data_IF_883946470628
#
_entry.id   IF_883946470628
#
_cell.length_a   1.000
_cell.length_b   1.000
_cell.length_c   1.000
_cell.angle_alpha   90.00
_cell.angle_beta   90.00
_cell.angle_gamma   90.00
#
_symmetry.space_group_name_H-M   'P 1'
#
loop_
_entity.id
_entity.type
_entity.pdbx_description
1 polymer ?
#
# COMPACT_ATOMS: atom_id res chain seq x y z
N UNK A 1 19.05 25.73 63.25
CA UNK A 1 19.52 25.54 61.82
C UNK A 1 20.12 24.04 61.36
N UNK A 2 19.48 24.01 60.27
CA UNK A 2 19.64 22.96 59.28
C UNK A 2 18.27 22.26 58.04
N UNK A 3 17.84 23.36 57.20
CA UNK A 3 17.41 22.52 55.90
C UNK A 3 18.31 21.73 55.53
N UNK A 4 17.80 20.74 55.13
CA UNK A 4 17.99 19.52 54.19
C UNK A 4 17.44 19.56 52.90
N UNK A 5 18.40 20.08 51.94
CA UNK A 5 17.66 20.38 50.88
C UNK A 5 17.94 18.96 50.01
N UNK A 6 17.41 18.40 50.33
CA UNK A 6 17.40 16.65 48.96
C UNK A 6 17.39 17.39 47.43
N UNK A 7 18.52 17.83 47.17
CA UNK A 7 17.91 17.78 45.20
C UNK A 7 18.48 16.37 44.51
N UNK A 8 17.10 15.39 44.53
CA UNK A 8 17.75 14.56 43.92
C UNK A 8 17.20 14.40 42.60
N UNK A 9 18.42 14.69 41.54
CA UNK A 9 19.08 14.82 40.42
C UNK A 9 18.23 13.96 39.44
N UNK A 10 17.19 13.99 38.78
CA UNK A 10 16.89 13.23 38.07
C UNK A 10 17.75 13.44 36.29
N UNK A 11 18.28 12.36 36.47
CA UNK A 11 18.77 11.95 35.41
C UNK A 11 17.95 11.35 34.16
N UNK A 12 17.45 12.31 33.59
CA UNK A 12 16.61 12.33 32.46
C UNK A 12 18.08 11.36 31.45
N UNK A 13 17.86 10.11 31.11
CA UNK A 13 18.46 9.73 30.15
C UNK A 13 17.36 9.96 28.83
N UNK A 14 18.08 11.32 28.16
CA UNK A 14 17.45 11.62 26.97
C UNK A 14 18.07 10.58 25.93
N UNK A 15 17.73 9.13 25.63
CA UNK A 15 17.76 8.29 25.17
C UNK A 15 18.04 8.54 23.78
N UNK A 16 18.96 9.12 22.85
CA UNK A 16 18.65 9.68 21.27
C UNK A 16 18.00 8.68 20.64
N UNK A 17 16.54 8.57 20.64
CA UNK A 17 15.65 8.09 19.54
C UNK A 17 15.80 8.53 18.49
N UNK A 18 16.85 7.39 17.91
CA UNK A 18 17.59 7.55 16.11
C UNK A 18 16.62 7.99 15.57
N UNK A 19 16.47 8.78 14.99
CA UNK A 19 15.42 9.26 14.48
C UNK A 19 15.19 8.32 12.81
N UNK A 20 14.26 7.88 13.28
CA UNK A 20 14.31 6.92 12.11
C UNK A 20 14.00 7.67 10.99
N UNK A 21 14.94 7.13 9.80
CA UNK A 21 14.23 7.94 8.82
C UNK A 21 12.82 7.54 8.06
N UNK A 22 12.29 8.88 7.24
CA UNK A 22 11.18 8.84 7.64
C UNK A 22 10.56 9.06 5.86
N UNK A 23 9.67 8.53 5.64
CA UNK A 23 8.97 8.70 4.13
C UNK A 23 8.69 9.92 4.24
N UNK A 24 8.70 10.85 2.81
CA UNK A 24 8.16 11.85 2.81
C UNK A 24 7.15 11.58 1.74
N UNK A 25 5.93 11.57 2.85
CA UNK A 25 4.40 11.42 3.00
C UNK A 25 3.69 12.59 2.22
N UNK A 26 3.41 12.73 1.11
CA UNK A 26 2.56 13.54 0.62
C UNK A 26 1.23 14.13 1.07
N UNK A 27 0.52 15.18 1.14
CA UNK A 27 -0.75 15.51 1.63
C UNK A 27 -1.54 15.10 0.70
N UNK A 28 -0.80 14.93 -0.62
CA UNK A 28 -2.30 14.89 -1.92
C UNK A 28 -1.41 14.25 -2.85
N UNK A 29 -2.10 13.60 -3.88
CA UNK A 29 -1.54 13.09 -4.84
C UNK A 29 -1.96 13.62 -6.12
N UNK A 30 -1.94 13.46 -7.42
CA UNK A 30 -2.07 13.49 -8.46
C UNK A 30 -2.41 12.07 -9.37
N UNK A 31 -3.59 11.96 -9.78
CA UNK A 31 -3.38 10.36 -9.70
C UNK A 31 -4.95 9.86 -11.21
N UNK A 32 -4.54 9.48 -12.27
CA UNK A 32 -5.23 9.24 -13.15
C UNK A 32 -6.39 10.13 -13.74
N UNK A 33 -5.75 11.86 -13.89
CA UNK A 33 -6.49 12.36 -14.08
C UNK A 33 -7.58 13.00 -12.59
N UNK A 34 -7.17 12.18 -11.29
CA UNK A 34 -8.02 12.76 -9.84
C UNK A 34 -6.93 13.20 -8.69
N UNK A 35 -7.66 14.00 -8.60
CA UNK A 35 -6.39 14.43 -6.67
C UNK A 35 -7.06 13.86 -5.51
N UNK A 36 -6.47 13.20 -4.98
CA UNK A 36 -6.31 12.19 -3.65
C UNK A 36 -5.69 12.72 -2.79
N UNK A 37 -6.02 13.10 -1.42
CA UNK A 37 -5.89 13.73 -0.48
C UNK A 37 -5.28 12.66 0.76
N UNK A 38 -4.88 13.20 1.62
CA UNK A 38 -4.37 12.08 2.57
C UNK A 38 -5.58 12.05 3.79
N UNK A 39 -6.53 11.07 3.66
CA UNK A 39 -6.93 10.80 4.78
C UNK A 39 -7.29 9.84 5.76
N UNK A 40 -6.30 9.15 5.79
CA UNK A 40 -6.02 8.47 6.87
C UNK A 40 -4.56 8.01 7.09
N UNK A 41 -3.78 8.03 8.25
CA UNK A 41 -2.81 7.36 8.69
C UNK A 41 -2.50 6.23 10.17
N UNK A 42 -1.68 5.32 9.70
CA UNK A 42 -1.56 4.24 10.53
C UNK A 42 -0.18 4.18 10.60
N UNK A 43 0.49 4.33 11.76
CA UNK A 43 1.96 3.62 12.43
C UNK A 43 1.83 2.88 13.33
N UNK A 44 2.85 1.21 12.79
CA UNK A 44 2.52 0.57 14.32
C UNK A 44 4.21 0.05 14.47
N UNK A 45 4.77 0.88 13.80
CA UNK A 45 6.64 1.25 13.85
C UNK A 45 7.21 0.67 13.30
N UNK A 46 6.68 -0.21 13.01
CA UNK A 46 7.81 -1.26 11.62
C UNK A 46 6.96 -0.89 10.75
N UNK A 47 5.86 -0.89 10.47
CA UNK A 47 5.18 -0.80 9.37
C UNK A 47 4.48 0.30 9.32
N UNK A 48 3.92 1.34 8.28
CA UNK A 48 3.16 2.36 8.08
C UNK A 48 2.04 2.42 7.05
N UNK A 49 0.89 2.96 7.26
CA UNK A 49 -0.34 2.87 6.29
C UNK A 49 -0.64 4.25 6.10
N UNK A 50 -1.13 4.80 4.64
CA UNK A 50 -1.06 6.07 4.70
C UNK A 50 -2.48 5.61 3.50
N UNK A 51 -3.42 6.43 3.60
CA UNK A 51 -4.70 6.41 2.52
C UNK A 51 -5.02 7.44 2.09
N UNK A 52 -4.97 7.39 1.10
CA UNK A 52 -5.85 8.30 0.47
C UNK A 52 -7.05 8.69 -0.81
N UNK A 53 -7.62 9.69 -0.43
CA UNK A 53 -9.08 9.42 -1.11
C UNK A 53 -9.44 10.75 -1.98
N UNK A 54 -10.11 10.49 -3.27
CA UNK A 54 -10.60 11.20 -4.02
C UNK A 54 -11.83 11.94 -3.60
N UNK A 55 -12.10 13.63 -3.63
CA UNK A 55 -13.58 13.61 -2.84
C UNK A 55 -13.99 13.76 -4.25
N UNK A 56 -15.83 13.81 -3.77
CA UNK A 56 -16.00 13.43 -2.63
C UNK A 56 -16.15 12.25 -1.22
N UNK A 57 -15.47 11.64 -2.22
CA UNK A 57 -15.78 10.30 -1.42
C UNK A 57 -15.21 10.33 0.27
N UNK A 58 -15.29 9.08 1.09
CA UNK A 58 -14.61 8.97 2.23
C UNK A 58 -14.07 7.89 2.61
N UNK A 59 -13.56 7.51 3.60
CA UNK A 59 -12.38 5.86 3.92
C UNK A 59 -13.66 5.00 3.89
N UNK A 60 -15.01 5.20 4.04
CA UNK A 60 -15.86 4.42 4.11
C UNK A 60 -16.82 4.26 3.23
N UNK A 61 -16.88 5.16 2.47
CA UNK A 61 -17.28 5.46 1.43
C UNK A 61 -16.82 5.77 0.07
N UNK A 62 -15.77 4.78 -0.57
CA UNK A 62 -14.89 5.32 -1.93
C UNK A 62 -15.26 4.30 -2.87
N UNK A 63 -14.89 4.90 -3.96
CA UNK A 63 -14.98 4.27 -5.52
C UNK A 63 -13.33 4.22 -5.53
N UNK A 64 -12.37 4.69 -5.03
CA UNK A 64 -11.50 4.74 -5.81
C UNK A 64 -10.20 5.20 -4.75
N UNK A 65 -9.18 4.66 -4.17
CA UNK A 65 -8.18 4.67 -2.85
C UNK A 65 -7.15 4.49 -3.51
N UNK A 66 -5.99 5.15 -2.86
CA UNK A 66 -4.41 5.20 -3.21
C UNK A 66 -4.05 4.85 -2.00
N UNK A 67 -3.53 3.61 -1.60
CA UNK A 67 -2.52 3.00 0.01
C UNK A 67 -1.06 3.46 -0.69
N UNK A 68 -0.53 3.92 0.33
CA UNK A 68 0.95 4.02 0.35
C UNK A 68 1.73 3.38 2.06
N UNK A 69 1.78 1.50 1.36
CA UNK A 69 2.67 0.78 2.66
C UNK A 69 4.08 1.45 2.35
N UNK A 70 4.37 1.95 3.70
CA UNK A 70 5.62 1.92 4.40
C UNK A 70 6.05 0.91 5.00
N UNK A 71 6.74 -0.23 4.96
CA UNK A 71 7.74 -1.12 5.79
C UNK A 71 9.18 -0.58 5.82
N UNK A 72 9.64 -0.60 6.70
CA UNK A 72 11.29 0.23 7.79
C UNK A 72 11.95 -1.15 7.94
N UNK A 73 11.85 -2.15 7.39
CA UNK A 73 12.62 -3.42 6.75
C UNK A 73 12.73 -3.84 8.12
N UNK A 74 12.40 -3.93 9.04
CA UNK A 74 12.93 -4.38 10.52
C UNK A 74 12.41 -5.51 11.29
N UNK A 75 12.23 -6.34 10.85
CA UNK A 75 13.49 -7.16 10.57
C UNK A 75 13.83 -7.02 8.71
N UNK A 76 15.03 -6.99 8.57
CA UNK A 76 15.68 -7.23 7.01
C UNK A 76 14.38 -8.50 6.13
N UNK A 77 13.82 -7.66 5.18
CA UNK A 77 12.99 -8.73 4.05
C UNK A 77 13.39 -8.37 2.62
N UNK A 78 14.24 -9.09 1.87
CA UNK A 78 13.85 -9.64 0.88
C UNK A 78 12.46 -9.10 -0.10
N UNK A 79 12.07 -8.80 -1.32
CA UNK A 79 10.82 -8.45 -2.60
C UNK A 79 10.46 -9.87 -2.56
N UNK A 80 11.04 -10.71 -2.60
CA UNK A 80 10.85 -12.36 -3.08
C UNK A 80 10.42 -12.56 -1.39
N UNK A 81 10.54 -12.59 -0.57
CA UNK A 81 9.91 -13.10 1.16
C UNK A 81 8.57 -12.47 1.37
N UNK A 82 8.80 -10.25 0.76
CA UNK A 82 7.97 -10.02 1.09
C UNK A 82 6.54 -10.47 0.35
N UNK A 83 6.69 -10.83 -1.14
CA UNK A 83 5.68 -11.78 -1.83
C UNK A 83 5.15 -12.40 -1.14
N UNK A 84 6.08 -13.42 -1.05
CA UNK A 84 6.05 -15.52 -0.50
C UNK A 84 4.63 -14.99 0.95
N UNK A 85 5.16 -13.78 1.72
CA UNK A 85 4.60 -13.55 3.07
C UNK A 85 2.82 -13.25 2.47
N UNK A 86 2.90 -12.63 1.32
CA UNK A 86 1.84 -11.65 1.16
C UNK A 86 0.78 -13.29 0.88
N UNK A 87 1.67 -14.07 -0.39
CA UNK A 87 0.35 -14.89 -0.99
C UNK A 87 0.07 -15.52 0.12
N UNK A 88 1.43 -16.21 0.67
CA UNK A 88 0.70 -16.98 2.23
C UNK A 88 -0.62 -16.62 2.87
N UNK A 89 -0.28 -15.20 3.18
CA UNK A 89 -1.62 -14.58 3.96
C UNK A 89 -3.42 -14.93 2.85
N UNK A 90 -2.78 -14.82 1.58
CA UNK A 90 -3.81 -14.30 0.46
C UNK A 90 -4.64 -15.96 0.38
N UNK A 91 -3.46 -16.76 0.42
CA UNK A 91 -4.13 -18.45 0.20
C UNK A 91 -4.93 -18.59 1.72
N UNK A 92 -4.54 -17.98 2.74
CA UNK A 92 -4.57 -18.54 3.91
C UNK A 92 -6.31 -17.20 4.34
N UNK A 93 -7.19 -16.73 3.38
CA UNK A 93 -7.85 -16.01 3.33
C UNK A 93 -8.79 -16.38 2.00
N UNK A 94 -10.02 -16.08 2.02
CA UNK A 94 -10.84 -16.48 0.88
C UNK A 94 -10.56 -15.45 -0.34
N UNK A 95 -9.66 -15.12 -0.78
CA UNK A 95 -9.14 -14.29 -1.86
C UNK A 95 -8.51 -15.27 -2.80
N UNK A 96 -9.48 -15.39 -3.63
CA UNK A 96 -8.76 -16.61 -4.64
C UNK A 96 -8.20 -16.10 -6.01
N UNK A 97 -8.07 -14.66 -6.25
CA UNK A 97 -7.59 -14.21 -7.81
C UNK A 97 -6.63 -12.94 -7.08
N UNK A 98 -4.88 -13.43 -6.75
CA UNK A 98 -4.20 -12.25 -7.06
C UNK A 98 -2.41 -13.12 -7.68
N UNK A 99 -2.04 -12.34 -7.69
CA UNK A 99 -0.47 -11.93 -8.46
C UNK A 99 0.59 -11.23 -7.96
N UNK A 100 1.51 -11.84 -7.80
CA UNK A 100 2.94 -11.08 -7.36
C UNK A 100 3.92 -11.40 -7.63
N UNK A 101 5.08 -10.24 -8.67
CA UNK A 101 5.98 -10.41 -9.61
C UNK A 101 7.13 -9.69 -8.84
N UNK A 102 8.23 -9.97 -9.27
CA UNK A 102 9.47 -9.02 -9.17
C UNK A 102 9.65 -8.89 -10.50
N UNK A 103 9.78 -7.60 -11.27
CA UNK A 103 10.25 -6.98 -12.21
C UNK A 103 11.82 -7.52 -12.42
N UNK A 104 11.82 -8.20 -13.32
CA UNK A 104 13.06 -8.44 -14.47
C UNK A 104 14.48 -7.81 -14.06
N UNK A 105 15.67 -7.92 -13.88
CA UNK A 105 16.76 -7.39 -13.53
C UNK A 105 16.98 -6.53 -14.95
N UNK A 106 16.37 -7.21 -15.87
CA UNK A 106 16.87 -6.77 -17.25
C UNK A 106 15.92 -5.61 -17.56
N UNK A 107 15.32 -4.95 -16.92
CA UNK A 107 13.98 -4.04 -17.30
C UNK A 107 14.49 -2.69 -16.90
N UNK A 108 14.01 -2.06 -16.88
CA UNK A 108 13.98 -0.23 -16.63
C UNK A 108 13.96 -0.25 -14.88
N UNK A 109 12.77 -1.25 -14.38
CA UNK A 109 12.67 -0.87 -12.80
C UNK A 109 13.36 -2.47 -11.89
N UNK A 110 14.42 -2.70 -12.17
CA UNK A 110 14.73 -3.60 -11.73
C UNK A 110 14.04 -4.04 -10.45
N UNK A 111 14.27 -5.41 -9.80
CA UNK A 111 13.82 -5.67 -8.53
C UNK A 111 12.91 -4.86 -7.30
N UNK A 112 11.79 -4.38 -8.28
CA UNK A 112 10.42 -3.77 -8.20
C UNK A 112 9.55 -4.83 -7.84
N UNK A 113 8.53 -4.88 -6.71
CA UNK A 113 7.47 -5.26 -6.85
C UNK A 113 6.07 -5.06 -7.31
N UNK A 114 5.72 -5.96 -8.33
CA UNK A 114 4.42 -5.45 -9.42
C UNK A 114 3.46 -6.76 -9.22
N UNK A 115 2.25 -6.51 -8.72
CA UNK A 115 1.16 -7.50 -8.46
C UNK A 115 -0.28 -6.38 -8.18
N UNK A 116 -1.19 -7.50 -8.53
CA UNK A 116 -2.85 -7.10 -8.19
C UNK A 116 -3.55 -8.15 -7.21
N UNK A 117 -4.54 -7.83 -7.02
CA UNK A 117 -5.28 -8.57 -5.91
C UNK A 117 -6.85 -8.26 -6.35
N UNK A 118 -7.84 -9.23 -6.65
CA UNK A 118 -9.30 -9.05 -7.26
C UNK A 118 -10.31 -9.39 -5.53
N UNK A 119 -10.58 -9.09 -5.62
CA UNK A 119 -11.59 -9.57 -4.76
C UNK A 119 -13.17 -9.31 -4.95
N UNK A 120 -13.73 -10.45 -4.54
CA UNK A 120 -15.08 -10.96 -5.00
C UNK A 120 -16.00 -9.92 -4.15
N UNK A 121 -17.62 -9.62 -4.43
CA UNK A 121 -18.12 -9.11 -3.85
C UNK A 121 -18.40 -9.90 -2.63
N UNK A 122 -18.87 -9.24 -1.74
CA UNK A 122 -19.37 -9.95 -0.13
C UNK A 122 -20.29 -8.95 0.14
N UNK A 123 -21.23 -8.99 1.50
CA UNK A 123 -22.11 -8.60 2.06
C UNK A 123 -21.87 -7.11 2.06
N UNK A 124 -20.81 -7.00 3.38
CA UNK A 124 -20.40 -6.05 3.59
C UNK A 124 -19.87 -4.80 2.08
N UNK A 125 -19.42 -5.36 0.99
CA UNK A 125 -18.72 -4.67 0.18
C UNK A 125 -19.42 -5.81 -1.48
N UNK A 126 -20.20 -5.03 -1.51
CA UNK A 126 -21.29 -5.60 -3.01
C UNK A 126 -20.74 -4.88 -3.91
N UNK A 127 -19.68 -4.37 -4.44
CA UNK A 127 -18.58 -4.22 -5.43
C UNK A 127 -17.70 -5.58 -5.48
N UNK A 128 -16.89 -5.64 -6.69
CA UNK A 128 -15.67 -5.95 -7.13
C UNK A 128 -14.79 -5.32 -6.29
N UNK A 129 -13.83 -5.42 -6.07
CA UNK A 129 -12.46 -4.82 -5.81
C UNK A 129 -11.20 -5.26 -6.45
N UNK A 130 -10.30 -4.21 -7.18
CA UNK A 130 -9.87 -4.56 -7.73
C UNK A 130 -8.63 -3.61 -7.09
N UNK A 131 -7.21 -4.63 -6.47
CA UNK A 131 -6.02 -3.68 -6.04
C UNK A 131 -4.93 -3.87 -7.08
N UNK A 132 -4.24 -2.94 -7.56
CA UNK A 132 -2.94 -2.93 -8.23
C UNK A 132 -1.98 -2.09 -7.48
N UNK A 133 -0.70 -2.62 -7.50
CA UNK A 133 0.56 -2.50 -6.99
C UNK A 133 1.73 -2.25 -7.41
N UNK A 134 2.52 -1.74 -7.16
CA UNK A 134 4.14 -1.57 -7.61
C UNK A 134 4.78 -1.32 -6.08
N UNK A 135 6.42 -1.92 -5.89
CA UNK A 135 6.46 -1.18 -4.80
C UNK A 135 8.23 -1.44 -4.98
N UNK A 136 8.79 -0.76 -3.94
CA UNK A 136 10.73 -1.15 -4.05
C UNK A 136 11.14 -0.32 -2.98
N UNK A 137 12.62 -0.75 -2.62
CA UNK A 137 13.34 -0.72 -1.63
C UNK A 137 13.56 0.60 -1.71
N UNK A 138 13.36 1.51 -1.01
CA UNK A 138 14.07 2.96 -1.25
C UNK A 138 15.94 2.70 -0.01
N UNK A 139 16.25 2.97 -0.12
CA UNK A 139 18.39 3.09 0.36
C UNK A 139 17.90 4.02 1.73
N UNK A 140 18.98 3.24 2.76
CA UNK A 140 18.43 3.87 4.05
C UNK A 140 16.91 4.21 4.28
N UNK A 141 16.17 3.33 4.08
CA UNK A 141 14.52 3.88 4.43
C UNK A 141 13.31 2.41 4.76
N UNK A 142 13.77 1.47 3.84
CA UNK A 142 12.79 0.22 3.98
C UNK A 142 11.59 0.28 2.38
N UNK A 143 11.12 -0.67 2.41
CA UNK A 143 10.29 -1.12 1.40
C UNK A 143 9.56 -0.25 1.51
N UNK A 144 8.75 0.55 0.21
CA UNK A 144 7.62 1.33 -0.30
C UNK A 144 6.65 0.76 -1.56
N UNK A 145 5.59 0.68 -0.88
CA UNK A 145 4.21 -0.19 -1.59
C UNK A 145 3.46 1.02 -2.07
N UNK A 146 3.15 1.16 -3.74
CA UNK A 146 2.01 2.29 -4.09
C UNK A 146 1.13 1.20 -4.56
N UNK A 147 -0.19 1.47 -3.99
CA UNK A 147 -1.03 0.50 -4.60
C UNK A 147 -2.62 1.48 -4.84
N UNK A 148 -2.86 1.56 -6.27
CA UNK A 148 -4.29 1.73 -6.45
C UNK A 148 -5.62 0.38 -6.32
N UNK A 149 -6.48 1.40 -5.54
CA UNK A 149 -7.55 0.22 -5.66
C UNK A 149 -8.51 1.07 -6.06
N UNK A 150 -9.42 0.34 -6.90
CA UNK A 150 -11.19 0.70 -7.37
C UNK A 150 -12.10 -0.46 -6.87
N UNK A 151 -13.03 -0.07 -7.15
CA UNK A 151 -14.66 -0.71 -6.70
C UNK A 151 -15.53 -0.68 -7.70
N UNK A 152 -15.64 -2.06 -8.50
CA UNK A 152 -16.28 -2.32 -9.83
C UNK A 152 -17.66 -2.86 -9.80
N UNK A 153 -18.95 -2.02 -9.83
CA UNK A 153 -20.19 -2.49 -9.74
C UNK A 153 -20.17 -3.06 -11.02
N UNK A 154 -20.63 -4.77 -10.90
CA UNK A 154 -21.10 -5.46 -11.72
C UNK A 154 -22.75 -5.05 -12.58
N UNK A 155 -22.59 -4.35 -13.88
CA UNK A 155 -23.91 -4.22 -14.21
C UNK A 155 -24.90 -4.97 -14.08
N UNK A 156 -25.94 -4.68 -13.81
CA UNK A 156 -27.37 -5.90 -13.83
C UNK A 156 -27.36 -6.80 -14.79
N UNK A 157 -26.54 -6.58 -15.71
CA UNK A 157 -26.84 -7.33 -17.58
C UNK A 157 -25.72 -8.11 -16.80
N UNK A 158 -25.01 -7.95 -16.41
CA UNK A 158 -23.79 -8.99 -16.21
C UNK A 158 -24.04 -9.91 -15.14
N UNK A 159 -24.76 -9.72 -14.04
CA UNK A 159 -24.98 -10.65 -13.39
C UNK A 159 -24.96 -12.34 -13.36
N UNK A 160 -25.91 -12.82 -15.03
CA UNK A 160 -25.50 -13.52 -14.80
C UNK A 160 -24.08 -14.59 -15.32
N UNK A 161 -23.07 -13.86 -15.21
CA UNK A 161 -21.99 -13.81 -16.08
C UNK A 161 -21.15 -15.31 -14.50
N UNK A 162 -20.72 -16.07 -14.54
CA UNK A 162 -20.07 -16.95 -13.51
C UNK A 162 -18.99 -16.04 -13.37
N UNK A 163 -18.06 -16.23 -12.13
CA UNK A 163 -17.60 -15.38 -10.90
C UNK A 163 -16.10 -15.50 -11.92
N UNK A 164 -15.63 -17.04 -12.31
CA UNK A 164 -14.23 -16.86 -13.20
C UNK A 164 -14.44 -15.71 -14.72
N UNK A 165 -15.29 -15.78 -15.32
CA UNK A 165 -15.48 -14.93 -16.64
C UNK A 165 -15.59 -13.60 -15.97
N UNK A 166 -16.38 -13.03 -15.03
CA UNK A 166 -16.06 -11.27 -14.39
C UNK A 166 -14.37 -11.33 -13.62
N UNK A 167 -13.93 -12.35 -13.32
CA UNK A 167 -12.37 -12.38 -12.89
C UNK A 167 -11.71 -12.11 -14.28
N UNK A 168 -11.62 -13.06 -15.22
CA UNK A 168 -11.06 -13.02 -16.31
C UNK A 168 -11.55 -11.22 -17.06
N UNK A 169 -12.24 -11.02 -17.56
CA UNK A 169 -12.29 -9.82 -17.65
C UNK A 169 -11.97 -8.48 -16.92
N UNK A 170 -11.86 -8.63 -15.60
CA UNK A 170 -11.02 -7.51 -14.61
C UNK A 170 -9.48 -7.78 -15.08
N UNK A 171 -9.23 -8.97 -15.01
CA UNK A 171 -8.18 -8.93 -15.09
C UNK A 171 -7.12 -8.44 -16.82
N UNK A 172 -8.37 -8.74 -17.70
CA UNK A 172 -7.92 -8.15 -18.97
C UNK A 172 -7.97 -6.91 -18.97
N UNK A 173 -9.01 -5.88 -18.05
CA UNK A 173 -9.50 -4.63 -18.68
C UNK A 173 -8.96 -3.85 -17.73
N UNK A 174 -9.26 -4.04 -16.63
CA UNK A 174 -8.42 -3.57 -15.36
C UNK A 174 -7.24 -3.44 -15.08
N UNK A 175 -6.53 -4.74 -14.55
CA UNK A 175 -5.56 -5.51 -13.89
C UNK A 175 -4.39 -4.58 -14.79
N UNK A 176 -4.28 -5.39 -16.27
CA UNK A 176 -3.54 -5.76 -17.32
C UNK A 176 -3.00 -3.89 -17.86
N UNK A 177 -4.37 -3.40 -17.49
CA UNK A 177 -3.96 -1.82 -18.00
C UNK A 177 -3.48 -0.73 -16.82
N UNK A 178 -3.98 -1.20 -15.51
CA UNK A 178 -3.38 -0.43 -14.67
C UNK A 178 -1.77 -0.99 -14.15
N UNK A 179 -2.03 -2.11 -14.27
CA UNK A 179 -0.14 -2.35 -14.32
C UNK A 179 0.78 -1.53 -15.05
N UNK A 180 0.10 -1.40 -16.43
CA UNK A 180 1.21 -1.11 -17.42
C UNK A 180 1.36 -0.09 -17.10
N UNK A 181 0.34 0.69 -16.59
CA UNK A 181 0.05 2.61 -16.10
C UNK A 181 0.98 2.73 -15.00
N UNK A 182 0.97 1.82 -13.72
CA UNK A 182 1.75 2.23 -12.78
C UNK A 182 3.41 1.68 -13.04
N UNK A 183 3.35 0.60 -13.99
CA UNK A 183 4.91 0.65 -14.24
C UNK A 183 5.52 1.69 -14.84
N UNK A 184 4.92 2.40 -15.44
CA UNK A 184 5.53 3.69 -16.39
C UNK A 184 5.29 5.13 -15.40
N UNK A 185 4.62 4.91 -14.40
CA UNK A 185 4.54 6.01 -13.15
C UNK A 185 5.69 6.35 -12.95
N UNK A 186 6.34 7.57 -13.28
CA UNK A 186 7.67 8.29 -12.43
C UNK A 186 6.96 8.06 -10.93
N UNK A 187 8.44 7.41 -10.35
CA UNK A 187 8.37 7.34 -8.34
C UNK A 187 8.77 8.20 -7.99
N UNK A 188 7.44 8.86 -7.26
CA UNK A 188 7.59 10.39 -6.35
C UNK A 188 8.16 10.26 -5.11
N UNK A 189 7.90 9.57 -4.34
CA UNK A 189 8.17 8.87 -2.71
C UNK A 189 9.88 8.49 -2.67
N UNK A 190 10.28 9.57 -2.05
CA UNK A 190 11.42 9.21 -1.28
C UNK A 190 11.41 9.86 0.16
N UNK A 191 12.67 9.74 0.63
CA UNK A 191 12.82 9.08 2.60
C UNK A 191 13.87 10.75 2.31
N UNK A 192 13.18 11.32 4.01
CA UNK A 192 13.66 12.27 4.38
C UNK A 192 14.87 11.85 5.51
N UNK A 193 16.14 13.23 5.67
CA UNK A 193 17.09 12.64 6.41
C UNK A 193 16.64 13.53 7.61
#
# INVERSE_FOLDING_TARGET
>A
MNKIFVILTALILSGCATKLTQLNVPTQLEYNGKHYVLTGSQDLGTIARYAYISKPDTLENWQSEIEILFDRNQPARSIKERIALRERIYRNTDVKDFHFDTIPENSTNPNELNGYVIYSPTKENPSWQVNVMKGRQLPQCGFVQFQYSQKIQQPTRSKHLSVDKVQQHLQKYVVDIERKHLQNLKWQLFCEK
#
